data_IF_151352535928
#
_entry.id   IF_151352535928
#
_cell.length_a   1.000
_cell.length_b   1.000
_cell.length_c   1.000
_cell.angle_alpha   90.00
_cell.angle_beta   90.00
_cell.angle_gamma   90.00
#
_symmetry.space_group_name_H-M   'P 1'
#
loop_
_entity.id
_entity.type
_entity.pdbx_description
1 polymer ?
#
# COMPACT_ATOMS: atom_id res chain seq x y z
N UNK A 1 33.50 17.92 6.96
CA UNK A 1 32.59 18.48 8.03
C UNK A 1 31.47 17.50 8.16
N UNK A 2 31.48 16.56 9.48
CA UNK A 2 30.28 15.90 9.51
C UNK A 2 28.96 16.72 10.44
N UNK A 3 28.05 17.03 9.82
CA UNK A 3 27.07 17.58 10.31
C UNK A 3 26.41 16.33 11.23
N UNK A 4 25.76 16.33 12.61
CA UNK A 4 24.68 15.73 12.96
C UNK A 4 23.72 15.47 12.21
N UNK A 5 23.28 14.13 11.80
CA UNK A 5 21.86 13.67 11.61
C UNK A 5 20.85 13.28 12.65
N UNK A 6 21.15 13.42 13.70
CA UNK A 6 19.75 13.26 14.78
C UNK A 6 19.03 14.47 14.84
N UNK A 7 17.81 14.06 15.09
CA UNK A 7 16.45 14.68 15.01
C UNK A 7 16.01 15.15 16.32
N UNK A 8 15.76 16.27 16.49
CA UNK A 8 14.84 16.98 17.64
C UNK A 8 14.02 17.28 17.84
N UNK A 9 12.64 16.85 19.03
CA UNK A 9 11.63 17.21 18.46
C UNK A 9 11.73 18.99 18.65
N UNK A 10 10.84 19.88 17.99
CA UNK A 10 10.41 21.07 18.25
C UNK A 10 9.04 21.43 17.89
N UNK A 11 7.83 21.61 18.68
CA UNK A 11 6.91 22.37 18.49
C UNK A 11 5.86 21.19 18.21
N UNK A 12 5.88 19.88 18.00
CA UNK A 12 5.37 18.70 17.27
C UNK A 12 6.35 18.05 16.11
N UNK A 13 7.36 18.79 15.17
CA UNK A 13 8.09 18.49 14.53
C UNK A 13 9.15 17.62 14.75
N UNK A 14 9.86 17.31 13.83
CA UNK A 14 11.52 16.44 14.26
C UNK A 14 12.36 16.86 13.64
N UNK A 15 12.87 18.12 13.47
CA UNK A 15 14.11 18.52 12.90
C UNK A 15 15.46 18.65 13.40
N UNK A 16 16.33 17.97 12.16
CA UNK A 16 17.52 17.51 12.08
C UNK A 16 18.30 18.93 11.56
N UNK A 17 19.49 19.39 12.00
CA UNK A 17 20.10 20.46 11.72
C UNK A 17 20.86 20.22 10.53
N UNK A 18 21.22 19.00 10.31
CA UNK A 18 21.82 18.87 8.84
C UNK A 18 21.07 18.44 7.88
N UNK A 19 19.77 18.43 7.92
CA UNK A 19 18.62 18.49 7.04
C UNK A 19 18.48 19.83 6.82
N UNK A 20 17.83 20.99 7.64
CA UNK A 20 17.69 21.90 7.58
C UNK A 20 19.18 22.90 6.50
N UNK A 21 20.27 22.48 7.04
CA UNK A 21 21.51 23.05 6.12
C UNK A 21 21.39 22.50 4.87
N UNK A 22 21.12 21.53 4.68
CA UNK A 22 21.17 20.78 2.78
C UNK A 22 19.58 21.36 2.37
N UNK A 23 18.41 21.25 2.63
CA UNK A 23 17.21 22.10 2.84
C UNK A 23 17.59 23.94 2.25
N UNK A 24 18.73 24.75 2.82
CA UNK A 24 18.86 25.81 2.87
C UNK A 24 19.71 26.11 1.65
N UNK A 25 20.61 25.21 1.38
CA UNK A 25 21.62 24.65 0.64
C UNK A 25 21.12 24.92 -1.15
N UNK A 26 19.63 23.96 -0.56
CA UNK A 26 19.27 23.84 -2.04
C UNK A 26 18.26 24.80 -2.52
N UNK A 27 17.73 25.97 -1.45
CA UNK A 27 17.47 27.23 -1.83
C UNK A 27 18.40 28.34 -1.79
N UNK A 28 19.51 28.06 -2.16
CA UNK A 28 20.45 29.12 -3.06
C UNK A 28 21.85 29.42 -1.63
N UNK A 29 21.14 28.87 -0.74
CA UNK A 29 21.93 29.37 0.68
C UNK A 29 23.61 29.10 0.50
N UNK A 30 24.19 30.40 0.78
CA UNK A 30 25.77 29.66 1.00
C UNK A 30 26.24 29.70 2.32
N UNK A 31 27.29 28.67 2.79
CA UNK A 31 28.15 28.77 4.07
C UNK A 31 28.57 30.07 4.44
N UNK A 32 29.12 30.95 5.00
CA UNK A 32 29.79 31.98 5.07
C UNK A 32 30.96 31.49 6.33
N UNK A 33 30.67 30.93 7.26
CA UNK A 33 31.28 30.52 8.16
C UNK A 33 30.95 29.62 8.95
N UNK A 34 31.37 29.68 10.21
CA UNK A 34 30.76 28.31 11.29
C UNK A 34 31.90 28.62 12.13
N UNK A 35 31.34 26.73 13.11
CA UNK A 35 32.29 26.22 14.07
C UNK A 35 32.17 25.11 14.03
N UNK A 36 33.20 24.09 13.64
CA UNK A 36 33.15 22.60 13.46
C UNK A 36 32.29 22.00 15.05
N UNK A 37 31.43 20.82 14.50
CA UNK A 37 30.50 20.70 15.86
C UNK A 37 29.77 21.86 16.42
N UNK A 38 29.49 22.87 16.22
CA UNK A 38 29.32 24.12 17.10
C UNK A 38 27.84 24.88 16.10
N UNK A 39 28.24 25.05 15.44
CA UNK A 39 27.43 25.74 14.47
C UNK A 39 27.85 26.12 13.09
N UNK A 40 26.77 26.53 12.16
CA UNK A 40 26.85 26.88 10.82
C UNK A 40 26.60 28.54 10.43
N UNK A 41 26.89 29.14 9.49
CA UNK A 41 26.49 30.36 9.12
C UNK A 41 26.08 30.48 7.54
N UNK A 42 25.09 30.41 7.75
CA UNK A 42 24.20 30.26 5.75
C UNK A 42 23.64 31.49 5.76
N UNK A 43 24.06 32.64 4.65
CA UNK A 43 23.26 33.26 3.94
C UNK A 43 22.68 33.02 2.98
N UNK A 44 21.39 34.17 3.02
CA UNK A 44 20.42 33.63 1.96
C UNK A 44 20.83 34.09 0.30
N UNK A 45 20.01 33.49 -0.71
CA UNK A 45 20.97 33.69 -2.18
C UNK A 45 20.32 35.48 -2.35
N UNK A 46 19.66 36.11 -1.49
CA UNK A 46 19.28 37.44 -1.93
C UNK A 46 19.63 38.10 -0.84
N UNK A 47 19.37 39.60 -0.64
CA UNK A 47 19.86 40.34 0.32
C UNK A 47 18.96 40.22 1.64
N UNK A 48 19.91 39.67 2.46
CA UNK A 48 18.95 38.98 4.13
C UNK A 48 20.18 39.14 4.76
N UNK A 49 19.41 38.56 6.33
CA UNK A 49 20.43 38.32 7.25
C UNK A 49 20.85 36.99 7.10
N UNK A 50 21.85 36.69 7.46
CA UNK A 50 22.54 35.74 7.59
C UNK A 50 21.82 34.54 8.71
N UNK A 51 21.35 33.44 8.37
CA UNK A 51 21.22 32.86 9.77
C UNK A 51 21.90 31.72 10.00
N UNK A 52 22.24 31.60 11.65
CA UNK A 52 23.15 30.41 12.66
C UNK A 52 22.16 28.92 12.48
N UNK A 53 22.77 28.01 12.10
CA UNK A 53 22.18 26.65 12.56
C UNK A 53 22.80 26.43 13.60
N UNK A 54 22.68 25.49 14.60
CA UNK A 54 23.64 25.19 15.89
C UNK A 54 23.29 23.86 15.58
N UNK A 55 24.50 23.68 15.80
CA UNK A 55 24.88 21.53 15.20
C UNK A 55 25.12 20.84 16.51
N UNK A 56 25.25 21.48 17.60
CA UNK A 56 25.68 20.96 18.72
C UNK A 56 24.13 20.77 19.71
N UNK A 57 23.91 19.42 19.72
CA UNK A 57 22.48 19.00 20.29
C UNK A 57 23.04 18.89 21.61
N UNK A 58 23.46 18.58 22.46
CA UNK A 58 23.65 18.53 23.57
C UNK A 58 23.52 20.01 24.45
N UNK A 59 24.24 21.45 24.04
CA UNK A 59 24.07 22.02 24.02
C UNK A 59 23.08 22.80 25.17
N UNK A 60 23.17 23.29 26.17
CA UNK A 60 21.94 24.10 26.88
C UNK A 60 20.54 25.13 25.92
N UNK A 61 21.02 26.08 25.34
CA UNK A 61 20.35 26.47 24.38
C UNK A 61 20.01 26.14 22.90
N UNK A 62 20.36 24.45 22.79
CA UNK A 62 20.37 24.54 21.63
C UNK A 62 19.14 24.54 20.65
N UNK A 63 17.82 24.11 21.61
CA UNK A 63 16.68 24.26 21.02
C UNK A 63 16.25 26.25 20.55
N UNK A 64 16.73 26.97 21.90
CA UNK A 64 15.80 28.31 21.51
C UNK A 64 16.85 28.29 20.33
N UNK A 65 18.10 28.18 19.95
CA UNK A 65 18.74 28.39 18.37
C UNK A 65 18.60 27.96 17.55
N UNK A 66 17.90 26.73 17.32
CA UNK A 66 17.40 25.79 16.21
C UNK A 66 15.63 26.47 16.01
N UNK A 67 15.18 26.93 16.84
CA UNK A 67 14.31 28.04 16.66
C UNK A 67 13.62 29.03 16.10
N UNK A 68 14.95 29.75 16.58
CA UNK A 68 15.31 31.10 16.44
C UNK A 68 15.87 30.85 14.67
N UNK A 69 16.66 29.95 14.55
CA UNK A 69 16.66 29.67 13.25
C UNK A 69 15.67 29.38 12.06
N UNK A 70 14.89 28.93 12.69
CA UNK A 70 14.13 28.28 11.71
C UNK A 70 12.75 28.95 11.34
N UNK A 71 12.34 30.21 12.45
CA UNK A 71 11.87 31.31 12.63
C UNK A 71 12.19 32.69 11.27
N UNK A 72 13.41 32.69 11.60
CA UNK A 72 14.35 33.53 10.63
C UNK A 72 14.22 32.91 8.96
N UNK A 73 14.34 31.53 8.66
CA UNK A 73 13.99 30.98 7.64
C UNK A 73 12.75 31.21 7.01
N UNK A 74 12.02 30.86 7.67
CA UNK A 74 10.49 31.49 7.52
C UNK A 74 10.17 32.95 7.23
N UNK A 75 10.85 33.72 7.59
CA UNK A 75 10.56 35.40 7.27
C UNK A 75 11.39 35.68 6.47
N UNK A 76 12.12 35.26 5.83
CA UNK A 76 13.02 35.28 4.91
C UNK A 76 12.10 34.59 3.45
N UNK A 77 11.66 33.26 3.53
CA UNK A 77 11.15 32.66 2.76
C UNK A 77 9.69 32.98 2.37
N UNK A 78 8.63 33.55 3.27
CA UNK A 78 7.71 33.96 3.39
C UNK A 78 6.70 33.11 3.95
N UNK A 79 7.34 32.01 4.73
CA UNK A 79 6.74 31.30 5.12
C UNK A 79 6.20 31.54 6.41
N UNK A 80 4.99 31.22 7.21
CA UNK A 80 5.07 31.03 8.71
C UNK A 80 5.73 30.37 9.25
N UNK A 81 5.83 30.40 10.36
CA UNK A 81 6.83 29.34 11.39
C UNK A 81 6.11 27.71 11.28
N UNK A 82 4.70 27.36 11.66
CA UNK A 82 4.60 26.36 11.31
C UNK A 82 4.72 25.52 10.23
N UNK A 83 4.48 26.29 8.99
CA UNK A 83 4.87 26.10 7.68
C UNK A 83 6.18 25.47 7.36
N UNK A 84 6.81 26.45 8.30
CA UNK A 84 8.37 26.28 7.80
C UNK A 84 8.68 24.36 8.66
N UNK A 85 8.04 24.53 9.93
CA UNK A 85 8.51 23.34 10.46
C UNK A 85 8.09 22.22 9.84
N UNK A 86 6.69 22.04 9.46
CA UNK A 86 6.25 21.17 8.27
C UNK A 86 7.16 20.78 7.09
N UNK A 87 7.87 22.08 6.56
CA UNK A 87 8.66 21.83 5.43
C UNK A 87 9.99 21.51 6.31
N UNK A 88 10.46 21.62 7.36
CA UNK A 88 11.77 20.99 7.96
C UNK A 88 11.93 19.62 8.42
N UNK A 89 10.42 19.10 8.73
CA UNK A 89 10.33 18.33 9.91
C UNK A 89 10.60 16.62 9.09
N UNK A 90 11.83 16.09 9.51
CA UNK A 90 12.14 14.82 9.24
C UNK A 90 11.32 13.93 9.39
N UNK A 91 10.54 13.66 10.13
CA UNK A 91 9.23 12.68 10.59
C UNK A 91 8.37 12.83 9.42
N UNK A 92 8.33 13.62 8.26
CA UNK A 92 7.40 13.92 7.20
C UNK A 92 8.48 13.83 5.81
N UNK A 93 8.02 12.54 5.17
CA UNK A 93 9.04 12.13 4.05
C UNK A 93 7.83 12.84 2.84
N UNK A 94 7.61 11.94 1.40
CA UNK A 94 7.22 12.61 0.42
C UNK A 94 5.81 12.98 0.87
N UNK A 95 5.14 13.82 -0.18
CA UNK A 95 3.64 14.43 -0.14
C UNK A 95 3.23 13.18 -1.47
N UNK A 96 2.25 12.58 -0.95
CA UNK A 96 1.38 12.48 -1.90
C UNK A 96 0.13 12.59 -1.97
N UNK A 97 -0.57 13.02 -3.07
CA UNK A 97 -1.48 14.12 -3.36
C UNK A 97 -2.78 13.43 -3.80
N UNK A 98 -3.93 12.67 -3.35
CA UNK A 98 -4.99 12.07 -4.08
C UNK A 98 -5.80 12.63 -4.66
N UNK A 99 -6.33 13.03 -5.57
CA UNK A 99 -7.07 14.70 -6.01
C UNK A 99 -8.37 13.70 -6.44
N UNK A 100 -9.90 14.08 -6.12
CA UNK A 100 -10.93 13.61 -6.83
C UNK A 100 -11.49 14.54 -7.05
N UNK A 101 -11.80 14.74 -8.71
CA UNK A 101 -12.39 16.25 -9.32
C UNK A 101 -14.05 15.76 -9.12
N UNK A 102 -15.05 16.75 -8.68
CA UNK A 102 -16.70 16.58 -8.83
C UNK A 102 -16.83 17.89 -8.74
N UNK A 103 -18.01 17.61 -9.86
CA UNK A 103 -19.19 19.05 -9.54
C UNK A 103 -19.84 18.75 -8.30
N UNK A 104 -19.40 19.53 -7.21
CA UNK A 104 -20.55 19.32 -6.17
C UNK A 104 -20.30 20.63 -5.54
N UNK A 105 -21.64 21.25 -5.06
CA UNK A 105 -22.36 22.40 -4.51
C UNK A 105 -21.15 22.83 -3.07
N UNK A 106 -20.37 24.41 -3.14
CA UNK A 106 -19.73 24.59 -2.13
C UNK A 106 -18.57 23.83 -1.66
N UNK A 107 -18.10 22.94 -2.77
CA UNK A 107 -16.87 22.38 -2.14
C UNK A 107 -17.09 21.20 -0.96
N UNK A 108 -18.31 20.58 -1.32
CA UNK A 108 -18.66 19.46 -0.33
C UNK A 108 -18.71 17.94 -1.43
N UNK A 109 -18.14 17.10 -0.95
CA UNK A 109 -18.68 15.58 -1.67
C UNK A 109 -19.63 14.58 -0.69
N UNK A 110 -20.56 13.99 -1.83
CA UNK A 110 -20.79 12.36 -1.41
C UNK A 110 -19.86 12.07 -0.04
N UNK A 111 -21.05 11.29 0.66
CA UNK A 111 -19.84 10.68 1.98
C UNK A 111 -19.34 9.38 1.35
N UNK A 112 -20.07 8.95 0.49
CA UNK A 112 -19.72 7.28 -0.47
C UNK A 112 -18.53 7.72 -0.99
N UNK A 113 -18.70 9.12 -1.84
CA UNK A 113 -17.31 9.51 -2.79
C UNK A 113 -16.21 9.94 -2.39
N UNK A 114 -16.30 10.40 -0.60
CA UNK A 114 -14.92 10.44 0.29
C UNK A 114 -14.31 9.36 0.53
N UNK A 115 -15.42 7.93 1.13
CA UNK A 115 -14.64 7.18 1.80
C UNK A 115 -14.45 6.17 0.34
N UNK A 116 -14.89 6.48 -1.11
CA UNK A 116 -13.87 5.29 -2.13
C UNK A 116 -12.69 6.44 -2.46
N UNK A 117 -12.79 7.38 -2.20
CA UNK A 117 -11.01 8.60 -2.02
C UNK A 117 -10.16 7.84 -1.28
N UNK A 118 -10.57 7.87 -0.13
CA UNK A 118 -9.57 7.24 0.92
C UNK A 118 -9.82 6.05 1.08
N UNK A 119 -9.91 5.35 0.45
CA UNK A 119 -9.82 3.70 -0.32
C UNK A 119 -9.09 3.26 -0.54
N UNK A 120 -9.43 4.20 -2.31
CA UNK A 120 -8.82 4.09 -3.39
C UNK A 120 -7.20 4.36 -2.89
N UNK A 121 -6.92 5.93 -2.97
CA UNK A 121 -5.50 6.12 -2.23
C UNK A 121 -4.82 4.98 -1.50
N UNK A 122 -5.28 4.42 -0.40
CA UNK A 122 -4.61 3.66 0.25
C UNK A 122 -4.43 2.49 -0.54
N UNK A 123 -5.37 1.83 -1.17
CA UNK A 123 -5.11 0.80 -2.33
C UNK A 123 -3.81 1.01 -2.74
N UNK A 124 -3.35 2.07 -3.35
CA UNK A 124 -2.87 2.63 -4.54
C UNK A 124 -1.19 2.73 -3.86
N UNK A 125 -1.10 3.22 -2.83
CA UNK A 125 0.04 2.94 -1.98
C UNK A 125 0.37 1.60 -1.31
N UNK A 126 -0.38 0.94 -0.84
CA UNK A 126 -0.22 -0.38 -0.94
C UNK A 126 0.20 -1.12 -2.10
N UNK A 127 -0.43 -0.81 -3.14
CA UNK A 127 -0.23 -1.69 -4.54
C UNK A 127 1.53 -1.53 -4.72
N UNK A 128 1.66 0.06 -4.65
CA UNK A 128 2.88 0.47 -4.96
C UNK A 128 4.27 -0.33 -3.83
N UNK A 129 3.97 -0.61 -2.62
CA UNK A 129 4.53 -0.97 -1.50
C UNK A 129 4.78 -2.56 -1.85
N UNK A 130 3.83 -3.17 -2.23
CA UNK A 130 3.78 -4.91 -3.06
C UNK A 130 4.54 -5.06 -4.00
N UNK A 131 4.45 -3.87 -5.04
CA UNK A 131 4.82 -3.67 -6.35
C UNK A 131 6.79 -3.53 -6.08
N UNK A 132 6.91 -2.87 -4.99
CA UNK A 132 8.51 -2.87 -4.85
C UNK A 132 9.29 -3.76 -4.25
N UNK A 133 8.20 -5.04 -4.10
CA UNK A 133 9.21 -6.03 -3.61
C UNK A 133 9.02 -6.86 -4.94
N UNK A 134 8.04 -6.71 -5.41
CA UNK A 134 7.98 -7.88 -6.66
C UNK A 134 6.98 -7.14 -7.73
N UNK A 135 7.88 -7.08 -9.12
CA UNK A 135 6.70 -6.71 -9.82
C UNK A 135 6.33 -8.31 -10.81
N UNK A 136 4.78 -8.03 -10.17
CA UNK A 136 3.85 -9.06 -10.96
C UNK A 136 2.35 -8.63 -11.48
N UNK A 137 1.72 -9.14 -12.12
CA UNK A 137 0.19 -8.73 -12.65
C UNK A 137 -0.85 -8.97 -11.59
N UNK A 138 -0.47 -9.50 -10.71
CA UNK A 138 -1.55 -9.60 -9.41
C UNK A 138 -0.89 -10.21 -8.22
N UNK A 139 -1.29 -9.44 -6.94
CA UNK A 139 -0.82 -9.83 -5.35
C UNK A 139 -1.47 -10.57 -4.47
N UNK A 140 -2.62 -10.74 -4.44
CA UNK A 140 -3.76 -11.03 -3.67
C UNK A 140 -2.85 -10.82 -1.85
N UNK A 141 -2.77 -11.82 -1.35
CA UNK A 141 -2.11 -11.62 0.19
C UNK A 141 -0.25 -11.52 -0.23
N UNK A 142 0.18 -11.55 -1.01
CA UNK A 142 1.55 -11.62 -1.42
C UNK A 142 1.87 -10.47 -0.91
N UNK A 143 3.27 -9.92 -0.10
CA UNK A 143 3.52 -8.75 0.45
C UNK A 143 3.10 -8.49 1.18
N UNK A 144 1.88 -8.97 1.89
CA UNK A 144 0.71 -8.12 2.98
C UNK A 144 1.77 -7.48 3.68
N UNK A 145 2.87 -7.90 4.78
CA UNK A 145 3.87 -7.67 5.66
C UNK A 145 4.62 -6.15 5.48
N UNK A 146 4.75 -6.35 4.31
CA UNK A 146 5.40 -5.44 3.36
C UNK A 146 4.93 -3.79 3.03
N UNK A 147 3.64 -4.19 3.05
CA UNK A 147 2.78 -3.06 2.73
C UNK A 147 2.09 -2.73 4.69
N UNK A 148 1.74 -3.61 4.95
CA UNK A 148 1.56 -3.36 6.06
C UNK A 148 2.44 -2.34 7.17
N UNK A 149 3.82 -2.61 6.91
CA UNK A 149 5.07 -1.99 7.40
C UNK A 149 4.84 -0.48 6.95
N UNK A 150 4.74 -0.51 5.37
CA UNK A 150 4.69 1.06 5.14
C UNK A 150 3.81 1.72 5.37
N UNK A 151 2.39 0.89 5.62
CA UNK A 151 1.13 1.97 5.73
C UNK A 151 0.90 2.31 7.22
N UNK A 152 1.87 1.72 8.19
CA UNK A 152 1.96 1.81 9.47
C UNK A 152 3.06 3.19 9.54
N UNK A 153 4.12 3.47 8.65
CA UNK A 153 5.02 4.71 8.26
C UNK A 153 4.40 5.81 8.08
N UNK A 154 3.56 5.55 6.60
CA UNK A 154 2.55 6.71 6.23
C UNK A 154 1.49 7.05 7.43
N UNK A 155 1.49 8.51 7.16
CA UNK A 155 1.19 9.73 7.75
C UNK A 155 -0.08 10.17 6.49
N UNK A 156 -1.28 10.81 7.17
CA UNK A 156 -2.92 11.10 6.39
C UNK A 156 -1.70 12.58 7.23
N UNK A 157 -1.60 13.30 5.83
CA UNK A 157 -1.88 15.07 5.94
C UNK A 157 -3.20 15.66 5.72
N UNK A 158 -3.63 17.46 6.67
CA UNK A 158 -4.60 17.56 6.43
C UNK A 158 -5.44 17.48 4.68
N UNK A 159 -6.62 17.62 4.88
CA UNK A 159 -7.36 17.92 4.15
C UNK A 159 -7.33 19.32 3.26
N UNK A 160 -7.26 20.14 2.51
CA UNK A 160 -7.19 21.18 1.41
C UNK A 160 -8.38 21.53 1.24
N UNK A 161 -8.59 22.78 1.75
CA UNK A 161 -9.71 23.04 0.86
C UNK A 161 -10.03 23.93 -0.36
N UNK A 162 -10.82 22.90 -1.57
CA UNK A 162 -11.06 22.96 -2.99
C UNK A 162 -10.68 21.70 -3.40
N UNK A 163 -11.40 21.09 -4.33
CA UNK A 163 -11.39 19.64 -4.65
C UNK A 163 -10.24 18.78 -3.29
N UNK A 164 -11.18 17.42 -3.52
CA UNK A 164 -11.12 16.57 -2.76
C UNK A 164 -9.63 15.72 -2.64
N UNK A 165 -9.06 16.27 -1.85
CA UNK A 165 -7.23 15.59 -1.78
C UNK A 165 -7.45 14.92 -0.55
N UNK A 166 -7.09 14.12 -0.74
CA UNK A 166 -6.27 12.87 0.56
C UNK A 166 -4.70 13.11 0.17
N UNK A 167 -4.04 13.36 1.35
CA UNK A 167 -2.75 13.94 1.63
C UNK A 167 -2.10 12.59 2.20
N UNK A 168 -1.21 12.06 1.63
CA UNK A 168 -0.22 11.11 2.61
C UNK A 168 1.19 11.38 2.54
N UNK A 169 1.27 11.22 3.74
CA UNK A 169 3.71 11.90 3.52
C UNK A 169 3.78 10.34 3.91
N UNK A 170 4.94 10.22 3.20
CA UNK A 170 5.34 8.98 3.08
C UNK A 170 7.00 9.07 3.45
N UNK A 171 7.23 7.93 4.06
CA UNK A 171 8.93 8.15 4.85
C UNK A 171 9.82 8.25 3.73
N UNK A 172 10.76 8.64 3.87
CA UNK A 172 11.87 8.82 2.62
C UNK A 172 13.42 7.73 3.06
N UNK A 173 13.21 7.51 4.75
CA UNK A 173 14.26 6.50 5.07
C UNK A 173 13.95 4.65 4.85
N UNK A 174 14.57 4.46 5.85
CA UNK A 174 14.09 2.65 6.22
C UNK A 174 13.01 2.64 6.61
N UNK A 175 11.92 1.32 6.49
CA UNK A 175 11.00 1.20 7.05
C UNK A 175 11.11 0.71 8.17
N UNK A 176 10.83 0.38 9.29
CA UNK A 176 11.23 0.25 10.80
C UNK A 176 10.02 -1.26 10.58
N UNK A 177 10.33 -2.28 11.26
CA UNK A 177 9.42 -3.15 11.22
C UNK A 177 9.81 -4.16 10.16
N UNK A 178 10.85 -4.00 9.22
CA UNK A 178 11.45 -4.70 8.34
C UNK A 178 12.44 -5.30 8.61
N UNK A 179 12.64 -5.48 9.62
CA UNK A 179 14.17 -5.27 10.47
C UNK A 179 14.44 -6.64 10.41
N UNK A 180 13.88 -8.50 10.55
CA UNK A 180 14.37 -9.21 10.89
C UNK A 180 15.03 -9.71 9.44
N UNK A 181 16.20 -9.60 9.71
CA UNK A 181 17.41 -10.42 8.29
C UNK A 181 17.15 -12.42 8.56
N UNK A 182 15.50 -12.71 8.09
CA UNK A 182 15.47 -14.04 7.72
C UNK A 182 16.18 -13.92 6.18
N UNK A 183 17.20 -14.86 6.50
CA UNK A 183 17.70 -15.68 5.01
C UNK A 183 16.50 -15.73 4.12
N UNK A 184 16.28 -14.91 2.72
CA UNK A 184 14.97 -15.14 2.10
C UNK A 184 13.85 -13.48 1.96
N UNK A 185 14.48 -12.82 2.88
CA UNK A 185 13.78 -11.43 2.87
C UNK A 185 15.24 -10.95 2.28
N UNK A 186 14.38 -10.00 1.35
CA UNK A 186 15.27 -8.78 0.72
C UNK A 186 15.55 -7.82 1.60
N UNK A 187 16.32 -6.97 0.96
CA UNK A 187 17.43 -5.85 1.17
C UNK A 187 15.96 -4.98 1.88
N UNK A 188 15.86 -4.21 3.09
CA UNK A 188 15.31 -3.19 3.87
C UNK A 188 14.70 -2.10 2.76
N UNK A 189 13.63 -2.24 2.78
CA UNK A 189 12.44 -1.26 1.86
C UNK A 189 12.31 0.30 2.36
N UNK A 190 12.91 1.05 1.56
CA UNK A 190 12.50 2.37 1.88
C UNK A 190 11.33 3.11 1.14
N UNK A 191 10.98 4.43 1.68
CA UNK A 191 9.80 5.10 1.50
C UNK A 191 9.86 5.56 0.15
N UNK A 192 10.97 5.98 -0.11
CA UNK A 192 11.39 6.26 -1.11
C UNK A 192 11.25 5.76 -2.68
N UNK A 193 11.89 4.56 -2.67
CA UNK A 193 11.98 3.44 -3.45
C UNK A 193 10.50 3.27 -3.63
N UNK A 194 9.26 2.95 -2.33
CA UNK A 194 7.90 2.53 -2.40
C UNK A 194 7.34 3.87 -3.10
N UNK A 195 7.84 5.09 -3.18
CA UNK A 195 7.07 5.95 -3.54
C UNK A 195 7.66 5.89 -5.29
N UNK A 196 8.79 6.24 -5.50
CA UNK A 196 9.41 5.88 -7.12
C UNK A 196 8.77 5.11 -7.79
N UNK A 197 8.50 4.00 -7.25
CA UNK A 197 7.57 2.39 -7.91
C UNK A 197 6.09 3.19 -8.30
N UNK A 198 5.59 3.51 -6.82
CA UNK A 198 4.17 4.44 -7.32
C UNK A 198 4.24 5.27 -8.79
N UNK A 199 5.20 6.14 -8.94
CA UNK A 199 5.04 6.92 -9.72
C UNK A 199 5.07 6.57 -10.92
N UNK A 200 6.49 5.58 -11.23
CA UNK A 200 6.44 4.77 -12.56
C UNK A 200 4.99 3.61 -12.50
N UNK A 201 4.66 3.22 -11.61
CA UNK A 201 3.44 2.53 -12.02
C UNK A 201 2.14 3.50 -12.71
N UNK A 202 2.15 4.18 -12.17
CA UNK A 202 1.13 5.69 -12.65
C UNK A 202 1.23 6.26 -13.91
N UNK A 203 2.93 6.33 -13.99
CA UNK A 203 3.09 6.84 -15.60
C UNK A 203 2.87 5.46 -16.57
N UNK A 204 3.61 4.44 -16.38
CA UNK A 204 3.50 3.71 -16.93
C UNK A 204 1.66 3.08 -17.51
N UNK A 205 1.11 3.43 -16.25
CA UNK A 205 -0.49 3.03 -16.52
C UNK A 205 -1.17 4.25 -17.69
N UNK A 206 -0.62 5.23 -17.24
CA UNK A 206 -1.07 6.02 -18.42
C UNK A 206 -0.95 5.50 -19.40
N UNK A 207 0.29 5.42 -20.14
CA UNK A 207 0.72 5.28 -21.35
C UNK A 207 -0.11 4.34 -22.10
N UNK A 208 -0.25 2.91 -20.60
CA UNK A 208 -1.05 1.93 -21.69
C UNK A 208 -2.53 2.12 -21.97
N UNK A 209 -2.80 2.92 -20.86
CA UNK A 209 -4.21 3.70 -20.81
C UNK A 209 -4.39 4.17 -22.39
N UNK A 210 -3.43 5.37 -22.60
CA UNK A 210 -3.63 6.08 -24.19
C UNK A 210 -3.29 4.85 -24.79
N UNK A 211 -2.67 3.97 -25.08
CA UNK A 211 -2.49 3.01 -26.14
C UNK A 211 -3.73 2.09 -26.08
N UNK A 212 -4.13 1.98 -24.81
CA UNK A 212 -5.72 1.01 -25.46
C UNK A 212 -6.67 2.11 -25.61
N UNK A 213 -6.73 3.26 -25.42
CA UNK A 213 -7.40 3.85 -25.85
C UNK A 213 -7.67 4.06 -27.53
N UNK A 214 -6.60 4.08 -28.15
CA UNK A 214 -6.12 4.50 -29.45
C UNK A 214 -6.74 3.04 -30.31
N UNK A 215 -6.04 1.42 -29.66
CA UNK A 215 -6.03 0.48 -29.94
C UNK A 215 -7.05 -0.55 -29.68
N UNK A 216 -7.99 0.03 -28.68
CA UNK A 216 -8.48 -1.30 -28.22
C UNK A 216 -7.56 -2.48 -27.60
N UNK A 217 -6.36 -2.86 -27.16
CA UNK A 217 -6.02 -3.88 -27.30
C UNK A 217 -5.32 -3.42 -25.77
N UNK A 218 -5.38 -4.39 -24.53
CA UNK A 218 -4.57 -4.56 -23.25
C UNK A 218 -3.46 -4.82 -23.33
N UNK A 219 -2.79 -5.27 -24.39
CA UNK A 219 -1.30 -5.83 -24.62
C UNK A 219 -0.68 -5.02 -24.34
N UNK A 220 -0.41 -3.67 -24.24
CA UNK A 220 0.69 -2.48 -23.67
C UNK A 220 0.45 -2.85 -22.02
N UNK A 221 -0.48 -3.31 -20.88
CA UNK A 221 -0.63 -3.59 -19.64
C UNK A 221 0.40 -4.67 -19.42
N UNK A 222 0.68 -5.62 -20.26
CA UNK A 222 1.89 -6.61 -19.73
C UNK A 222 3.33 -5.76 -20.04
N UNK A 223 3.54 -5.18 -20.37
CA UNK A 223 5.10 -4.91 -20.58
C UNK A 223 4.92 -3.62 -19.18
N UNK A 224 3.66 -2.89 -18.64
CA UNK A 224 3.88 -2.05 -17.82
C UNK A 224 4.07 -2.76 -16.32
N UNK A 225 3.73 -4.31 -16.30
CA UNK A 225 3.97 -4.87 -14.74
C UNK A 225 5.51 -4.77 -14.57
N UNK A 226 6.46 -4.73 -15.59
CA UNK A 226 7.97 -4.42 -14.80
C UNK A 226 8.12 -2.82 -13.83
N UNK A 227 6.81 -2.17 -14.66
CA UNK A 227 7.33 -0.54 -13.59
C UNK A 227 6.56 -0.79 -12.41
N UNK A 228 5.68 -1.70 -12.23
CA UNK A 228 4.87 -1.91 -11.16
C UNK A 228 3.40 -1.47 -11.21
N UNK A 229 2.95 -1.75 -12.38
CA UNK A 229 1.41 -1.96 -13.28
C UNK A 229 0.80 -3.20 -12.19
N UNK A 230 -0.27 -3.42 -11.47
CA UNK A 230 -0.56 -4.66 -11.40
C UNK A 230 -2.43 -4.22 -10.79
N UNK A 231 -3.10 -5.90 -10.97
CA UNK A 231 -4.22 -5.81 -10.59
C UNK A 231 -4.74 -5.02 -9.66
N UNK A 232 -4.14 -4.67 -8.77
CA UNK A 232 -4.57 -4.05 -7.34
C UNK A 232 -4.52 -2.53 -7.78
N UNK A 233 -3.31 -2.35 -8.13
CA UNK A 233 -3.41 -0.93 -8.84
C UNK A 233 -4.66 -0.16 -10.33
N UNK A 234 -4.61 -1.11 -10.85
CA UNK A 234 -5.45 -0.76 -12.02
C UNK A 234 -6.92 -0.93 -11.52
N UNK A 235 -7.43 -1.43 -10.09
CA UNK A 235 -8.78 -1.71 -9.67
C UNK A 235 -8.79 -0.13 -8.78
N UNK A 236 -8.04 0.14 -7.77
CA UNK A 236 -7.84 1.38 -7.43
C UNK A 236 -7.74 2.60 -8.07
N UNK A 237 -7.27 2.51 -9.16
CA UNK A 237 -7.43 3.78 -9.74
C UNK A 237 -8.66 3.72 -10.75
N UNK A 238 -9.45 2.67 -10.99
CA UNK A 238 -10.78 2.80 -11.84
C UNK A 238 -11.40 3.19 -10.55
N UNK A 239 -11.73 2.78 -9.41
CA UNK A 239 -12.56 3.33 -8.47
C UNK A 239 -12.11 4.98 -8.01
N UNK A 240 -11.10 5.24 -8.07
CA UNK A 240 -10.54 6.72 -7.77
C UNK A 240 -11.17 7.25 -8.94
N UNK A 241 -11.43 7.08 -10.14
CA UNK A 241 -11.70 7.70 -11.69
C UNK A 241 -13.62 7.53 -11.43
N UNK A 242 -14.18 6.61 -11.02
CA UNK A 242 -15.53 5.97 -11.03
C UNK A 242 -16.29 7.20 -10.72
N UNK A 243 -17.38 8.40 -11.31
CA UNK A 243 -18.20 8.89 -11.11
C UNK A 243 -17.37 10.29 -10.58
N UNK A 244 -16.36 10.59 -11.04
CA UNK A 244 -15.59 11.85 -10.92
C UNK A 244 -15.67 12.68 -12.26
N UNK A 245 -15.30 14.10 -12.44
CA UNK A 245 -14.98 14.66 -13.58
C UNK A 245 -13.27 14.36 -14.29
N UNK A 246 -12.86 13.76 -13.16
CA UNK A 246 -11.12 13.50 -13.36
C UNK A 246 -10.50 13.38 -12.23
N UNK A 247 -9.32 12.29 -12.37
CA UNK A 247 -8.52 12.09 -10.51
C UNK A 247 -7.05 12.45 -10.91
N UNK A 248 -6.73 13.02 -10.35
CA UNK A 248 -5.28 13.18 -10.60
C UNK A 248 -4.17 12.53 -9.31
N UNK A 249 -3.52 12.10 -9.41
CA UNK A 249 -2.33 11.71 -8.61
C UNK A 249 -0.79 12.49 -8.58
N UNK A 250 -0.68 13.58 -7.26
CA UNK A 250 0.24 14.10 -7.36
C UNK A 250 1.57 13.14 -6.52
N UNK A 251 2.90 13.85 -6.88
CA UNK A 251 3.68 13.35 -5.67
C UNK A 251 4.61 14.71 -5.60
N UNK A 252 5.02 14.94 -4.67
CA UNK A 252 6.12 16.41 -4.57
C UNK A 252 7.18 15.45 -3.32
N UNK A 253 8.27 15.49 -4.04
CA UNK A 253 9.20 15.01 -3.12
C UNK A 253 10.16 15.64 -2.34
N UNK A 254 10.04 15.34 -1.26
CA UNK A 254 11.25 16.32 -0.36
C UNK A 254 12.21 16.42 -0.37
N UNK A 255 12.62 17.31 -0.42
CA UNK A 255 14.15 17.74 -1.45
C UNK A 255 15.83 17.82 -0.42
N UNK A 256 15.63 16.87 0.89
CA UNK A 256 16.76 17.05 1.52
C UNK A 256 17.32 15.69 1.29
N UNK A 257 17.15 15.13 0.50
CA UNK A 257 18.39 13.73 0.04
C UNK A 257 18.75 14.42 -1.54
N UNK A 258 19.78 13.85 -1.87
CA UNK A 258 20.42 14.49 -3.59
C UNK A 258 20.17 14.05 -4.75
N UNK A 259 18.97 13.09 -4.23
CA UNK A 259 18.38 12.44 -5.64
C UNK A 259 16.51 12.38 -5.80
N UNK A 260 16.30 13.62 -4.90
CA UNK A 260 14.55 13.89 -5.40
C UNK A 260 14.29 14.47 -6.90
N UNK A 261 13.48 13.68 -8.01
CA UNK A 261 13.05 14.25 -8.67
C UNK A 261 12.21 15.62 -8.94
N UNK A 262 12.13 15.86 -10.07
CA UNK A 262 10.65 17.08 -9.30
C UNK A 262 8.94 16.87 -9.12
N UNK A 263 8.40 17.57 -9.24
CA UNK A 263 7.02 17.34 -8.93
C UNK A 263 6.20 16.41 -10.04
N UNK A 264 5.81 15.46 -9.80
CA UNK A 264 5.22 14.71 -10.74
C UNK A 264 3.57 14.54 -10.60
N UNK A 265 2.78 14.76 -11.66
CA UNK A 265 1.44 14.51 -11.62
C UNK A 265 0.51 13.83 -12.97
N UNK A 266 -0.12 12.36 -12.55
CA UNK A 266 -0.22 11.86 -13.02
C UNK A 266 -1.82 11.73 -13.34
N UNK A 267 -2.89 12.26 -14.29
CA UNK A 267 -4.04 12.46 -15.05
C UNK A 267 -4.82 11.33 -15.42
N UNK A 268 -6.03 10.89 -14.67
CA UNK A 268 -7.39 9.94 -15.66
C UNK A 268 -8.10 11.12 -15.44
N UNK A 269 -8.85 10.42 -16.59
CA UNK A 269 -10.47 11.13 -17.19
C UNK A 269 -11.29 10.01 -16.81
N UNK A 270 -12.73 9.92 -16.76
CA UNK A 270 -13.58 8.80 -16.70
C UNK A 270 -13.38 8.36 -17.98
N UNK A 271 -13.40 8.60 -18.90
CA UNK A 271 -12.77 7.64 -20.75
C UNK A 271 -11.71 6.54 -20.01
N UNK A 272 -10.70 6.44 -19.19
CA UNK A 272 -10.42 5.51 -18.74
C UNK A 272 -10.77 4.26 -17.84
N UNK A 273 -11.46 4.53 -17.82
CA UNK A 273 -12.37 3.77 -16.46
C UNK A 273 -12.33 1.96 -17.41
N UNK A 274 -12.62 2.22 -18.44
CA UNK A 274 -12.85 0.91 -19.34
C UNK A 274 -11.44 0.32 -19.44
N UNK A 275 -9.95 0.65 -19.76
CA UNK A 275 -9.31 0.65 -19.90
C UNK A 275 -8.48 -0.36 -19.04
N UNK A 276 -8.64 0.66 -17.29
CA UNK A 276 -8.38 -0.03 -16.46
C UNK A 276 -8.88 -1.21 -15.92
N UNK A 277 -10.35 -1.12 -16.12
CA UNK A 277 -11.23 -2.04 -15.95
C UNK A 277 -10.71 -3.54 -16.55
N UNK A 278 -10.58 -3.27 -18.23
CA UNK A 278 -9.96 -4.11 -18.95
C UNK A 278 -8.73 -4.55 -18.89
N UNK A 279 -7.18 -4.45 -18.16
CA UNK A 279 -6.31 -3.87 -17.74
C UNK A 279 -6.76 -5.31 -16.14
N UNK A 280 -7.55 -5.01 -15.59
CA UNK A 280 -7.90 -5.72 -13.53
C UNK A 280 -8.39 -7.27 -14.21
N UNK A 281 -9.19 -7.11 -15.11
CA UNK A 281 -9.97 -8.52 -15.52
C UNK A 281 -8.86 -9.07 -16.77
N UNK A 282 -8.26 -8.78 -17.05
CA UNK A 282 -6.69 -9.57 -17.76
C UNK A 282 -5.57 -10.19 -16.91
N UNK A 283 -5.43 -9.22 -15.46
CA UNK A 283 -4.87 -9.51 -14.71
C UNK A 283 -4.66 -10.24 -13.79
N UNK A 284 -6.65 -10.25 -13.50
CA UNK A 284 -6.99 -11.25 -12.72
C UNK A 284 -7.36 -13.03 -12.51
N UNK A 285 -7.01 -13.15 -14.32
CA UNK A 285 -6.80 -14.07 -14.76
C UNK A 285 -5.16 -14.97 -14.81
N UNK A 286 -4.11 -14.25 -14.16
CA UNK A 286 -2.93 -14.62 -13.50
C UNK A 286 -2.56 -14.35 -12.19
N UNK A 287 -3.98 -14.51 -11.36
CA UNK A 287 -4.11 -15.09 -10.18
C UNK A 287 -3.53 -16.20 -9.94
N UNK A 288 -2.63 -16.57 -9.07
CA UNK A 288 -1.80 -17.47 -8.98
C UNK A 288 -3.11 -19.00 -8.55
N UNK A 289 -3.36 -19.81 -9.43
CA UNK A 289 -4.04 -21.05 -8.86
C UNK A 289 -3.33 -21.90 -8.56
N UNK A 290 -2.99 -21.77 -6.95
CA UNK A 290 -1.86 -22.85 -6.32
C UNK A 290 -2.52 -24.05 -6.38
N UNK A 291 -1.53 -25.37 -6.76
CA UNK A 291 -1.54 -26.73 -6.94
C UNK A 291 -1.53 -26.69 -5.23
N UNK A 292 -2.85 -27.14 -4.51
CA UNK A 292 -2.26 -27.38 -3.22
C UNK A 292 -2.64 -28.98 -2.82
N UNK A 293 -2.44 -29.78 -1.81
CA UNK A 293 -2.68 -30.96 -1.04
C UNK A 293 -2.96 -30.96 0.24
N UNK A 294 -4.59 -30.32 0.59
CA UNK A 294 -4.69 -29.87 2.17
C UNK A 294 -5.22 -31.61 2.22
N UNK A 295 -5.16 -31.51 3.54
CA UNK A 295 -5.69 -32.30 4.41
C UNK A 295 -6.68 -31.16 5.29
N UNK A 296 -8.12 -31.71 6.00
CA UNK A 296 -8.98 -31.08 6.79
C UNK A 296 -10.23 -32.20 6.96
N UNK A 297 -10.65 -31.73 8.22
CA UNK A 297 -12.02 -32.77 8.59
C UNK A 297 -13.29 -31.80 7.62
N UNK A 298 -14.25 -32.53 7.14
CA UNK A 298 -15.32 -32.30 6.62
C UNK A 298 -16.24 -31.55 7.63
N UNK A 299 -16.75 -30.36 7.63
CA UNK A 299 -17.48 -29.72 8.53
C UNK A 299 -19.10 -29.49 8.03
N UNK A 300 -19.15 -29.22 6.59
CA UNK A 300 -20.55 -28.83 6.19
C UNK A 300 -20.61 -29.80 4.60
N UNK A 301 -21.84 -30.14 4.53
CA UNK A 301 -21.73 -31.10 3.01
C UNK A 301 -23.43 -30.22 2.22
N UNK A 302 -23.21 -29.78 1.43
CA UNK A 302 -24.13 -28.93 0.67
C UNK A 302 -24.64 -30.27 -0.93
N UNK A 303 -25.40 -30.45 -1.35
CA UNK A 303 -25.96 -30.87 -2.48
C UNK A 303 -27.57 -31.05 -2.50
N UNK A 304 -27.59 -30.03 -3.65
CA UNK A 304 -29.13 -29.38 -4.05
C UNK A 304 -29.83 -31.01 -4.18
N UNK A 305 -29.54 -31.63 -5.03
CA UNK A 305 -29.91 -33.07 -5.38
C UNK A 305 -29.26 -34.37 -5.28
N UNK A 306 -29.84 -35.24 -4.83
CA UNK A 306 -28.92 -36.28 -5.35
C UNK A 306 -28.75 -36.78 -7.05
N UNK A 307 -27.40 -37.11 -7.06
CA UNK A 307 -26.58 -37.70 -8.31
C UNK A 307 -26.53 -36.11 -9.07
N UNK A 308 -26.20 -34.96 -8.77
CA UNK A 308 -25.32 -33.98 -8.95
C UNK A 308 -23.95 -33.88 -8.02
N UNK A 309 -23.05 -33.31 -8.56
CA UNK A 309 -21.90 -32.29 -7.62
C UNK A 309 -22.27 -31.36 -6.73
N UNK A 310 -21.27 -31.50 -5.70
CA UNK A 310 -22.06 -30.94 -4.44
C UNK A 310 -20.71 -29.93 -3.95
N UNK A 311 -21.31 -29.25 -2.88
CA UNK A 311 -20.14 -28.63 -2.47
C UNK A 311 -19.65 -29.26 -0.43
N UNK A 312 -18.27 -29.23 -0.10
CA UNK A 312 -18.17 -29.57 0.88
C UNK A 312 -17.22 -28.15 1.65
N UNK A 313 -17.26 -28.38 2.45
CA UNK A 313 -16.07 -27.63 3.52
C UNK A 313 -15.17 -28.42 4.63
N UNK A 314 -14.23 -27.95 4.23
CA UNK A 314 -12.79 -28.36 4.99
C UNK A 314 -12.94 -27.15 5.78
N UNK A 315 -12.84 -27.81 6.92
CA UNK A 315 -11.41 -27.37 8.08
C UNK A 315 -10.02 -27.74 7.90
N UNK A 316 -9.57 -27.16 7.70
CA UNK A 316 -8.01 -27.62 7.27
C UNK A 316 -7.13 -27.36 7.99
N UNK A 317 -6.48 -28.89 8.32
CA UNK A 317 -5.68 -29.08 9.19
C UNK A 317 -4.29 -29.36 8.68
N UNK A 318 -3.53 -29.07 7.22
CA UNK A 318 -2.32 -29.13 6.96
C UNK A 318 -2.33 -28.84 5.40
N UNK A 319 -1.75 -28.25 4.79
CA UNK A 319 -1.14 -28.44 3.20
C UNK A 319 -1.75 -26.82 2.64
N UNK A 320 -2.70 -26.23 3.17
CA UNK A 320 -3.30 -24.82 2.64
C UNK A 320 -3.31 -23.53 3.81
N UNK A 321 -2.64 -23.01 3.29
CA UNK A 321 -2.60 -21.34 4.23
C UNK A 321 -4.30 -21.25 4.82
N UNK A 322 -5.68 -21.33 3.94
CA UNK A 322 -6.63 -21.47 4.72
C UNK A 322 -6.86 -22.05 5.46
N UNK A 323 -7.69 -21.33 6.39
CA UNK A 323 -8.18 -22.13 7.90
C UNK A 323 -9.71 -23.21 7.39
N UNK A 324 -10.23 -22.41 6.49
CA UNK A 324 -12.04 -23.00 5.74
C UNK A 324 -11.59 -23.06 4.32
N UNK A 325 -11.57 -24.79 3.42
CA UNK A 325 -11.62 -24.34 2.48
C UNK A 325 -13.17 -25.12 1.45
N UNK A 326 -13.34 -23.98 0.94
CA UNK A 326 -14.68 -25.02 0.16
C UNK A 326 -14.20 -25.85 -1.02
N UNK A 327 -14.80 -26.92 -1.15
CA UNK A 327 -14.39 -27.68 -2.23
C UNK A 327 -15.60 -28.50 -3.70
N UNK A 328 -15.64 -27.98 -4.20
CA UNK A 328 -16.33 -28.45 -5.17
C UNK A 328 -16.31 -29.92 -5.73
N UNK A 329 -16.71 -30.95 -5.07
CA UNK A 329 -16.95 -32.37 -5.76
C UNK A 329 -17.90 -32.72 -6.14
N UNK A 330 -17.05 -33.63 -7.72
CA UNK A 330 -18.30 -33.93 -8.75
C UNK A 330 -18.96 -35.27 -8.15
N UNK A 331 -19.92 -35.79 -8.64
CA UNK A 331 -21.08 -36.83 -8.11
C UNK A 331 -20.05 -37.89 -7.54
N UNK A 332 -18.46 -38.21 -8.19
CA UNK A 332 -18.31 -40.12 -7.70
C UNK A 332 -17.54 -39.64 -6.67
N UNK A 333 -17.18 -38.15 -5.82
CA UNK A 333 -16.38 -38.15 -5.37
C UNK A 333 -16.96 -38.13 -3.98
N UNK A 334 -18.41 -37.31 -4.14
CA UNK A 334 -18.86 -36.80 -3.11
C UNK A 334 -19.07 -37.38 -1.84
N UNK A 335 -19.39 -38.67 -2.08
CA UNK A 335 -20.11 -39.76 -1.42
C UNK A 335 -18.75 -40.18 -0.35
N UNK A 336 -17.64 -40.10 -0.76
CA UNK A 336 -16.01 -40.14 0.08
C UNK A 336 -16.46 -39.08 1.21
N UNK A 337 -16.65 -37.87 0.52
CA UNK A 337 -16.84 -36.90 1.99
C UNK A 337 -18.45 -37.12 3.23
N UNK A 338 -19.37 -37.92 2.56
CA UNK A 338 -20.67 -38.30 3.48
C UNK A 338 -19.54 -39.31 4.34
N UNK A 339 -18.62 -40.42 3.93
CA UNK A 339 -18.34 -41.11 4.52
C UNK A 339 -17.41 -40.48 5.31
N UNK A 340 -16.20 -39.63 4.89
CA UNK A 340 -15.48 -39.41 6.01
C UNK A 340 -15.84 -38.32 7.04
N UNK A 341 -17.25 -37.41 6.85
CA UNK A 341 -18.06 -36.59 7.77
C UNK A 341 -18.67 -37.75 8.94
N UNK A 342 -19.20 -38.73 8.06
CA UNK A 342 -19.83 -39.81 9.16
C UNK A 342 -18.82 -40.51 10.36
N UNK A 343 -17.45 -40.54 9.75
CA UNK A 343 -16.59 -41.94 10.57
C UNK A 343 -15.59 -41.15 11.07
N UNK A 344 -15.31 -39.29 11.08
CA UNK A 344 -14.62 -38.92 11.76
C UNK A 344 -13.50 -38.46 11.19
N UNK A 345 -13.77 -39.02 10.19
CA UNK A 345 -12.29 -39.02 9.25
C UNK A 345 -11.46 -37.90 9.00
N UNK A 346 -10.68 -37.13 8.51
CA UNK A 346 -9.82 -36.44 7.78
C UNK A 346 -9.72 -36.52 6.24
N UNK A 347 -10.03 -36.07 5.34
CA UNK A 347 -9.85 -35.68 4.09
C UNK A 347 -8.79 -35.24 3.38
N UNK A 348 -7.62 -36.47 2.86
CA UNK A 348 -6.53 -35.94 2.00
C UNK A 348 -7.38 -35.17 0.77
N UNK A 349 -6.71 -34.34 -0.14
CA UNK A 349 -7.61 -33.97 -1.65
C UNK A 349 -6.25 -33.31 -1.49
N UNK A 350 -5.72 -33.16 -3.24
CA UNK A 350 -5.20 -32.46 -4.17
C UNK A 350 -6.30 -31.72 -5.16
N UNK A 351 -5.64 -30.26 -5.20
CA UNK A 351 -6.71 -29.86 -6.52
C UNK A 351 -6.23 -27.98 -6.42
N UNK A 352 -6.82 -27.53 -7.13
CA UNK A 352 -6.36 -25.84 -7.74
C UNK A 352 -7.11 -24.83 -6.18
N UNK A 353 -5.90 -24.36 -5.75
CA UNK A 353 -7.12 -23.44 -4.69
C UNK A 353 -6.69 -22.00 -5.25
N UNK A 354 -7.78 -21.48 -5.04
CA UNK A 354 -7.98 -20.24 -6.15
C UNK A 354 -9.07 -19.17 -4.55
N UNK A 355 -8.50 -17.69 -4.64
CA UNK A 355 -9.32 -17.20 -3.96
C UNK A 355 -10.64 -16.50 -3.93
N UNK A 356 -11.82 -16.55 -3.95
CA UNK A 356 -12.82 -15.80 -3.89
C UNK A 356 -13.48 -14.78 -2.91
N UNK A 357 -13.14 -13.75 -3.26
CA UNK A 357 -13.88 -12.64 -1.62
C UNK A 357 -12.79 -13.41 -0.84
N UNK A 358 -13.71 -13.35 0.43
CA UNK A 358 -13.21 -13.78 1.48
C UNK A 358 -12.76 -15.39 1.63
N UNK A 359 -13.17 -16.07 1.00
CA UNK A 359 -13.55 -17.76 0.71
C UNK A 359 -12.30 -18.18 0.22
N UNK A 360 -11.16 -19.47 0.22
CA UNK A 360 -11.04 -20.33 -0.15
C UNK A 360 -11.65 -21.10 -1.10
N UNK A 361 -11.34 -21.55 -2.11
CA UNK A 361 -12.02 -22.77 -3.15
C UNK A 361 -11.04 -23.42 -3.19
N UNK A 362 -11.12 -24.45 -3.43
CA UNK A 362 -10.25 -25.98 -4.27
C UNK A 362 -11.48 -26.44 -5.52
N UNK A 363 -10.46 -25.76 -6.49
CA UNK A 363 -11.14 -26.74 -7.86
C UNK A 363 -10.46 -28.03 -8.39
N UNK A 364 -11.00 -28.71 -9.27
CA UNK A 364 -10.49 -29.82 -10.11
C UNK A 364 -10.01 -31.10 -8.92
N UNK A 365 -10.45 -31.44 -7.63
CA UNK A 365 -10.13 -32.17 -6.64
C UNK A 365 -9.84 -33.55 -7.40
N UNK A 366 -8.31 -33.89 -6.93
CA UNK A 366 -8.40 -35.52 -7.11
C UNK A 366 -7.39 -35.64 -6.21
N UNK A 367 -6.61 -37.53 -6.68
CA UNK A 367 -5.70 -37.85 -4.86
C UNK A 367 -6.59 -37.90 -3.48
N UNK A 368 -8.30 -38.49 -3.77
CA UNK A 368 -8.77 -38.56 -2.47
C UNK A 368 -8.59 -39.61 -1.58
N UNK A 369 -8.34 -38.99 -0.49
CA UNK A 369 -7.89 -40.64 0.39
C UNK A 369 -8.63 -40.16 1.83
N UNK A 370 -8.91 -40.97 2.43
CA UNK A 370 -9.25 -40.99 4.10
C UNK A 370 -8.39 -41.43 4.86
N UNK A 371 -8.05 -40.92 5.81
CA UNK A 371 -7.27 -40.58 7.16
C UNK A 371 -7.71 -40.75 8.75
N UNK A 372 -7.23 -40.98 9.06
CA UNK A 372 -7.52 -40.78 10.55
C UNK A 372 -6.88 -39.10 11.35
N UNK A 373 -7.79 -38.57 11.54
CA UNK A 373 -7.10 -37.01 11.95
C UNK A 373 -5.81 -37.24 13.10
N UNK A 374 -4.72 -36.54 13.02
CA UNK A 374 -3.61 -36.87 13.31
C UNK A 374 -3.89 -35.90 15.09
N UNK A 375 -3.69 -37.01 16.00
CA UNK A 375 -3.86 -36.59 17.33
C UNK A 375 -3.51 -35.46 17.75
N UNK A 376 -3.21 -34.36 17.72
CA UNK A 376 -2.64 -32.96 17.15
C UNK A 376 -3.60 -31.90 16.77
N UNK A 377 -4.61 -31.50 17.39
CA UNK A 377 -5.31 -30.21 16.95
C UNK A 377 -6.72 -30.66 17.50
N UNK A 378 -6.90 -30.30 18.64
CA UNK A 378 -8.50 -30.28 19.39
C UNK A 378 -9.18 -29.09 18.71
N UNK A 379 -10.39 -29.24 17.84
CA UNK A 379 -10.87 -27.94 17.45
C UNK A 379 -11.38 -27.32 18.80
N UNK A 380 -10.86 -25.98 18.99
CA UNK A 380 -11.27 -24.92 19.68
C UNK A 380 -12.97 -24.64 19.39
N UNK A 381 -13.70 -25.58 20.80
CA UNK A 381 -15.03 -25.53 21.03
C UNK A 381 -15.70 -23.29 21.10
N UNK A 382 -14.87 -22.82 20.86
CA UNK A 382 -15.29 -21.10 20.86
C UNK A 382 -15.86 -20.68 19.63
N UNK A 383 -15.27 -21.22 18.41
CA UNK A 383 -15.80 -20.74 17.07
C UNK A 383 -17.43 -21.37 16.44
N UNK A 384 -18.13 -22.14 17.53
CA UNK A 384 -19.31 -22.55 16.76
C UNK A 384 -20.51 -21.85 16.69
N UNK A 385 -20.58 -20.18 16.90
CA UNK A 385 -21.42 -19.42 17.04
C UNK A 385 -21.69 -17.83 16.35
N UNK A 386 -20.48 -17.41 15.51
CA UNK A 386 -20.26 -16.58 14.85
C UNK A 386 -20.05 -16.68 13.29
N UNK A 387 -20.22 -17.59 12.61
CA UNK A 387 -20.72 -17.21 11.17
C UNK A 387 -21.83 -18.31 10.48
N UNK A 388 -22.88 -17.79 11.29
CA UNK A 388 -24.15 -18.69 10.95
C UNK A 388 -25.05 -17.45 9.98
N UNK A 389 -24.89 -16.45 10.03
CA UNK A 389 -25.99 -15.20 9.80
C UNK A 389 -25.55 -15.18 8.12
N UNK A 390 -24.51 -16.22 7.56
CA UNK A 390 -23.83 -16.04 5.95
C UNK A 390 -25.10 -16.71 4.76
N UNK A 391 -25.60 -17.72 5.70
CA UNK A 391 -26.49 -18.89 4.60
C UNK A 391 -28.27 -18.58 4.74
N UNK A 392 -28.49 -16.94 4.28
CA UNK A 392 -29.71 -16.89 3.61
C UNK A 392 -29.51 -16.89 2.04
N UNK A 393 -30.34 -17.70 1.68
CA UNK A 393 -30.24 -17.48 -0.14
C UNK A 393 -31.01 -16.35 -0.47
N UNK A 394 -30.08 -15.44 -1.63
CA UNK A 394 -30.11 -14.47 -2.26
C UNK A 394 -31.53 -14.52 -2.79
N UNK A 395 -32.46 -14.11 -2.93
CA UNK A 395 -33.71 -13.88 -3.54
C UNK A 395 -33.56 -12.43 -4.85
#
# INVERSE_FOLDING_TARGET
MTIPTDAVALDGSWISPSQTVAYLQRQGWTIRGGREGLYLRLAPPTVGQSVVVPLDVGHADFRNLLTDAVATVGDISGLDYERMLTRLDVGIGDLVRFRKEMPTPHGTIPWSSGQSLIASSTRLLEAAAKAQREKTQYFGNKHWTSAKAYMNSVRMGQTEIGSYVVTALTPVGDIAGIDVPLPGFGEALTGRQVTRTLVSSLEATREATDQFNRTSSSAAFDEAVQYGVSYELTQALARLVANSDGAEVGVEWRDWREDAPGPTYVQFEPSDVVALESASTRFARTEPSVGVTALGTVTLLDRPRPGTAGVIRLNVIEGSQAKKLRVRLPEELYDQAIQAFREGLAMRLSGRQEKEGRLYWLYDPRGIDLVEVPSAVEPDPAEQDSDDDLDQPLF
#
